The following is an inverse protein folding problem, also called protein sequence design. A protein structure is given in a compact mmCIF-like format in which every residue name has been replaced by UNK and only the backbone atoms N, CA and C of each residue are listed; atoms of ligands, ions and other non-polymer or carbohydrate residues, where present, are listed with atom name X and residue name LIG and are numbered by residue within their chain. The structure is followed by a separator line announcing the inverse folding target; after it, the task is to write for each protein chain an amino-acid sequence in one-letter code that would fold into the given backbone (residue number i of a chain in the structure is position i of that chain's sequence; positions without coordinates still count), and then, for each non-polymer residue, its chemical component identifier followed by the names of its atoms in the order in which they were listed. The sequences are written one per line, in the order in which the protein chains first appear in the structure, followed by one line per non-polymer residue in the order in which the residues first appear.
data_IF_753376736879
#
_entry.id   IF_753376736879
#
_cell.length_a   1.000
_cell.length_b   1.000
_cell.length_c   1.000
_cell.angle_alpha   90.00
_cell.angle_beta   90.00
_cell.angle_gamma   90.00
#
_symmetry.space_group_name_H-M   'P 1'
#
loop_
_entity.id
_entity.type
_entity.pdbx_description
1 polymer ?
#
# COMPACT_ATOMS: atom_id res chain seq x y z
N UNK A 1 -9.17 -25.01 9.17
CA UNK A 1 -7.29 -25.42 9.47
C UNK A 1 -6.76 -25.45 8.75
N UNK A 2 -5.30 -25.12 8.79
CA UNK A 2 -4.51 -24.42 7.86
C UNK A 2 -4.00 -26.18 7.26
N UNK A 3 -3.17 -26.34 6.03
CA UNK A 3 -2.48 -27.20 6.12
C UNK A 3 -1.56 -27.13 5.99
N UNK A 4 -0.95 -27.45 7.38
CA UNK A 4 0.57 -27.08 8.07
C UNK A 4 1.66 -28.01 7.04
N UNK A 5 1.27 -28.58 6.04
CA UNK A 5 2.34 -29.30 4.76
C UNK A 5 2.12 -28.57 3.65
N UNK A 6 1.53 -27.35 3.07
CA UNK A 6 1.44 -26.70 2.08
C UNK A 6 3.17 -25.62 1.95
N UNK A 7 3.72 -26.24 0.90
CA UNK A 7 4.81 -25.74 0.59
C UNK A 7 4.46 -24.74 -0.68
N UNK A 8 5.72 -23.47 -0.35
CA UNK A 8 5.85 -22.62 -1.39
C UNK A 8 6.44 -22.09 -1.59
N UNK A 9 6.96 -21.64 -3.02
CA UNK A 9 8.40 -21.39 -3.19
C UNK A 9 7.91 -19.80 -3.73
N UNK A 10 8.40 -18.94 -3.45
CA UNK A 10 8.70 -17.51 -3.96
C UNK A 10 9.80 -17.52 -5.02
N UNK A 11 10.11 -17.33 -6.02
CA UNK A 11 11.75 -17.67 -6.51
C UNK A 11 12.11 -16.20 -7.63
N UNK A 12 13.29 -16.30 -7.06
CA UNK A 12 13.72 -15.07 -8.21
C UNK A 12 13.35 -13.63 -7.23
N UNK A 13 13.28 -13.10 -6.65
CA UNK A 13 12.88 -12.44 -5.44
C UNK A 13 14.07 -11.37 -4.85
N UNK A 14 13.55 -9.69 -5.07
CA UNK A 14 14.87 -9.26 -4.29
C UNK A 14 14.48 -9.18 -3.04
N UNK A 15 15.12 -10.12 -1.96
CA UNK A 15 14.95 -10.20 -0.66
C UNK A 15 15.65 -9.07 0.79
N UNK A 16 14.24 -8.44 0.67
CA UNK A 16 15.07 -7.54 2.33
C UNK A 16 14.62 -8.23 3.41
N UNK A 17 15.54 -9.08 4.36
CA UNK A 17 15.43 -10.10 5.18
C UNK A 17 14.90 -8.94 6.35
N UNK A 18 15.61 -7.90 6.95
CA UNK A 18 15.86 -7.24 7.81
C UNK A 18 16.07 -7.49 9.20
N UNK A 19 17.13 -8.66 8.83
CA UNK A 19 18.24 -9.36 9.43
C UNK A 19 19.70 -8.36 10.08
N UNK A 20 20.02 -7.92 10.86
CA UNK A 20 21.13 -7.30 11.45
C UNK A 20 22.57 -7.56 10.56
N UNK A 21 22.32 -8.85 10.07
CA UNK A 21 23.66 -9.63 9.80
C UNK A 21 23.46 -9.43 8.61
N UNK A 22 22.44 -9.60 7.81
CA UNK A 22 21.73 -9.84 6.26
C UNK A 22 20.81 -9.23 6.18
N UNK A 23 20.80 -8.17 6.25
CA UNK A 23 19.78 -6.88 5.97
C UNK A 23 18.92 -7.33 4.44
N UNK A 24 20.04 -7.03 3.44
CA UNK A 24 19.54 -7.27 1.66
C UNK A 24 20.82 -8.90 1.36
N UNK A 25 19.55 -9.16 0.85
CA UNK A 25 20.10 -10.70 0.39
C UNK A 25 20.06 -10.77 -1.03
N UNK A 26 19.69 -9.81 -1.34
CA UNK A 26 19.41 -9.47 -3.55
C UNK A 26 18.72 -10.74 -3.48
N UNK A 27 18.65 -11.03 -5.22
CA UNK A 27 17.97 -11.95 -5.57
C UNK A 27 18.40 -13.66 -5.56
N UNK A 28 17.15 -13.75 -4.90
CA UNK A 28 17.18 -15.20 -4.28
C UNK A 28 15.32 -15.97 -4.02
N UNK A 29 15.18 -16.72 -3.60
CA UNK A 29 14.60 -17.71 -3.38
C UNK A 29 14.02 -17.52 -1.71
N UNK A 30 12.83 -17.81 -2.02
CA UNK A 30 12.10 -18.12 -0.26
C UNK A 30 11.20 -19.22 -0.53
N UNK A 31 11.13 -20.06 0.78
CA UNK A 31 10.88 -21.31 0.53
C UNK A 31 9.69 -21.35 1.95
N UNK A 32 8.50 -21.28 2.00
CA UNK A 32 7.25 -21.15 2.64
C UNK A 32 7.05 -22.31 3.29
N UNK A 33 6.75 -23.09 4.31
CA UNK A 33 6.44 -24.17 4.48
C UNK A 33 5.30 -23.85 6.15
N UNK A 34 3.66 -24.34 5.17
CA UNK A 34 3.10 -23.89 6.60
C UNK A 34 3.24 -22.41 7.04
N UNK A 35 3.35 -22.31 7.83
CA UNK A 35 3.32 -21.04 8.82
C UNK A 35 5.02 -20.16 9.38
N UNK A 36 5.69 -20.81 8.23
CA UNK A 36 7.29 -20.61 8.52
C UNK A 36 8.04 -20.40 7.22
N UNK A 37 9.12 -19.31 7.30
CA UNK A 37 9.80 -19.30 6.10
C UNK A 37 10.90 -21.05 6.42
N UNK A 38 10.85 -21.74 5.92
CA UNK A 38 11.82 -22.81 6.16
C UNK A 38 13.58 -22.66 5.24
N UNK A 39 13.10 -21.83 4.21
CA UNK A 39 14.85 -21.11 3.76
C UNK A 39 14.64 -20.04 2.75
N UNK A 40 15.57 -19.54 3.19
CA UNK A 40 15.99 -18.07 1.59
C UNK A 40 17.86 -18.54 0.96
N UNK A 41 17.92 -18.48 0.05
CA UNK A 41 18.60 -18.53 -0.88
C UNK A 41 18.57 -19.05 -2.08
N UNK A 42 19.93 -18.76 -2.73
CA UNK A 42 19.90 -19.00 -3.94
C UNK A 42 19.36 -20.65 -5.05
N UNK A 43 18.64 -20.42 -5.83
CA UNK A 43 18.28 -21.77 -6.40
C UNK A 43 17.80 -23.28 -5.73
N UNK A 44 17.13 -22.73 -4.80
CA UNK A 44 16.39 -24.09 -3.83
C UNK A 44 15.52 -25.00 -4.65
N UNK A 45 15.63 -25.86 -4.08
CA UNK A 45 14.71 -27.30 -4.73
C UNK A 45 13.33 -26.85 -4.90
N UNK A 46 13.17 -27.04 -5.60
CA UNK A 46 11.74 -27.23 -5.82
C UNK A 46 10.97 -27.67 -5.29
N UNK A 47 11.15 -29.36 -5.33
CA UNK A 47 9.97 -30.25 -4.69
C UNK A 47 9.14 -30.47 -4.93
N UNK A 48 7.72 -30.47 -3.97
CA UNK A 48 6.42 -30.53 -4.89
C UNK A 48 5.71 -28.85 -4.22
N UNK A 49 6.72 -28.00 -4.01
CA UNK A 49 6.11 -26.84 -3.29
C UNK A 49 5.40 -26.42 -4.60
N UNK A 50 4.06 -25.20 -4.42
CA UNK A 50 3.85 -24.24 -5.59
C UNK A 50 4.35 -23.01 -5.65
N UNK A 51 5.15 -22.84 -6.67
CA UNK A 51 5.85 -21.38 -7.34
C UNK A 51 4.98 -20.53 -7.43
N UNK A 52 5.60 -19.42 -6.57
CA UNK A 52 5.35 -17.99 -7.24
C UNK A 52 6.86 -16.84 -7.91
N UNK A 53 5.94 -16.41 -9.17
CA UNK A 53 7.10 -16.30 -9.70
C UNK A 53 7.30 -14.88 -8.90
N UNK A 54 8.68 -14.22 -8.36
CA UNK A 54 9.00 -13.31 -8.00
C UNK A 54 10.00 -12.20 -8.64
N UNK A 55 10.14 -12.52 -9.76
CA UNK A 55 11.11 -11.67 -10.39
C UNK A 55 10.63 -10.21 -10.74
N UNK A 56 11.50 -9.86 -10.42
CA UNK A 56 11.30 -8.47 -10.58
C UNK A 56 10.17 -8.19 -9.57
N UNK A 57 9.96 -8.32 -8.14
CA UNK A 57 9.21 -8.17 -7.17
C UNK A 57 10.47 -7.89 -5.99
N UNK A 58 9.67 -7.19 -5.22
CA UNK A 58 10.66 -7.26 -3.63
C UNK A 58 10.23 -8.16 -2.66
N UNK A 59 10.82 -9.36 -2.15
CA UNK A 59 10.15 -9.74 -0.85
C UNK A 59 10.43 -9.14 0.20
N UNK A 60 9.47 -8.94 1.62
CA UNK A 60 10.06 -8.31 2.59
C UNK A 60 9.22 -9.01 3.53
N UNK A 61 9.38 -9.22 4.77
CA UNK A 61 8.88 -9.30 6.08
C UNK A 61 7.19 -8.10 5.92
N UNK A 62 6.00 -9.46 5.92
CA UNK A 62 4.88 -8.16 6.23
C UNK A 62 5.30 -7.18 7.03
N UNK A 63 4.12 -6.21 6.48
CA UNK A 63 3.96 -4.97 8.06
C UNK A 63 3.84 -5.14 9.06
N UNK A 64 3.91 -4.73 10.03
CA UNK A 64 3.10 -4.75 11.39
C UNK A 64 2.72 -3.12 11.42
N UNK A 65 1.52 -3.15 11.35
CA UNK A 65 0.82 -1.85 12.24
C UNK A 65 0.61 -2.42 13.81
N UNK A 66 1.05 -1.22 14.64
CA UNK A 66 0.84 -1.55 15.92
C UNK A 66 -0.52 -0.81 16.53
N UNK A 67 -1.10 0.04 15.73
CA UNK A 67 -1.86 1.20 16.52
C UNK A 67 -2.76 1.34 14.87
N UNK A 68 -4.70 0.63 15.46
CA UNK A 68 -5.52 0.97 14.28
C UNK A 68 -6.65 1.13 15.23
N UNK A 69 -7.30 2.26 14.61
CA UNK A 69 -8.70 2.25 15.25
C UNK A 69 -9.64 1.81 13.92
N UNK A 70 -9.38 0.24 13.77
CA UNK A 70 -10.47 -0.30 12.56
C UNK A 70 -11.71 -0.42 12.36
N UNK A 71 -12.30 0.53 13.20
CA UNK A 71 -13.91 0.41 13.54
C UNK A 71 -14.30 2.18 12.87
N UNK A 72 -13.46 2.82 12.31
CA UNK A 72 -13.41 4.14 11.53
C UNK A 72 -13.42 3.81 10.56
N UNK A 73 -13.08 2.69 9.76
CA UNK A 73 -12.46 2.83 8.25
C UNK A 73 -13.54 3.46 7.28
N UNK A 74 -15.21 2.99 7.49
CA UNK A 74 -16.08 3.45 6.83
C UNK A 74 -16.71 4.81 6.98
N UNK A 75 -16.61 5.36 8.34
CA UNK A 75 -16.16 6.40 8.70
C UNK A 75 -15.19 7.87 7.80
N UNK A 76 -14.34 6.96 6.82
CA UNK A 76 -13.14 7.73 5.99
C UNK A 76 -13.76 9.33 5.65
N UNK A 77 -13.11 10.37 5.40
CA UNK A 77 -13.57 11.50 5.09
C UNK A 77 -14.55 12.14 5.41
N UNK A 78 -15.26 11.64 6.59
CA UNK A 78 -16.70 12.23 6.84
C UNK A 78 -16.16 13.83 7.25
N UNK A 79 -15.43 14.03 8.13
CA UNK A 79 -14.71 14.93 8.80
C UNK A 79 -13.48 15.79 8.24
N UNK A 80 -13.45 16.05 7.14
CA UNK A 80 -11.96 17.09 6.37
C UNK A 80 -11.98 17.96 7.35
N UNK A 81 -12.76 18.91 7.64
CA UNK A 81 -11.95 20.20 8.47
C UNK A 81 -12.59 20.23 10.06
N UNK A 82 -12.46 19.41 10.45
CA UNK A 82 -12.84 19.70 11.89
C UNK A 82 -11.99 20.43 12.65
N UNK A 83 -12.28 21.22 14.26
CA UNK A 83 -11.57 22.06 14.12
C UNK A 83 -10.72 22.00 15.48
N UNK A 84 -10.80 20.91 15.80
CA UNK A 84 -9.72 19.87 16.98
C UNK A 84 -10.09 18.82 17.53
N UNK A 85 -9.75 17.93 18.19
CA UNK A 85 -9.82 17.13 18.27
C UNK A 85 -10.89 16.56 19.43
N UNK A 86 -11.58 17.20 20.01
CA UNK A 86 -12.48 17.41 20.82
C UNK A 86 -13.59 16.76 20.05
N UNK A 87 -13.69 18.39 19.44
CA UNK A 87 -14.59 18.11 17.83
C UNK A 87 -14.77 16.85 17.72
N UNK A 88 -13.54 16.61 16.89
CA UNK A 88 -13.52 15.12 16.27
C UNK A 88 -13.97 13.92 17.44
N UNK A 89 -13.89 13.75 18.46
CA UNK A 89 -14.14 12.72 19.58
C UNK A 89 -16.19 12.75 19.72
N UNK A 90 -16.15 14.03 19.75
CA UNK A 90 -17.95 14.50 20.00
C UNK A 90 -18.34 14.36 19.13
N UNK A 91 -18.07 14.16 17.55
CA UNK A 91 -18.83 13.44 16.72
C UNK A 91 -18.51 12.12 15.85
N UNK A 92 -17.35 11.96 15.96
CA UNK A 92 -17.26 10.36 15.77
C UNK A 92 -17.50 9.49 16.80
N UNK A 93 -17.22 9.19 17.97
CA UNK A 93 -17.26 8.59 19.34
C UNK A 93 -18.29 8.62 19.69
N UNK A 94 -18.65 10.20 20.42
CA UNK A 94 -20.04 9.94 21.40
C UNK A 94 -21.58 10.28 19.99
N UNK A 95 -21.38 11.09 18.73
CA UNK A 95 -22.56 11.13 17.64
C UNK A 95 -22.26 9.84 16.98
N UNK A 96 -21.60 9.55 16.19
CA UNK A 96 -21.64 8.39 15.27
C UNK A 96 -21.48 7.01 16.16
N UNK A 97 -20.58 6.94 16.47
CA UNK A 97 -20.02 6.04 17.42
C UNK A 97 -21.44 5.12 18.45
N UNK A 98 -22.37 6.23 18.85
CA UNK A 98 -23.00 5.75 19.78
C UNK A 98 -24.35 5.03 19.13
N UNK A 99 -24.40 5.37 17.97
CA UNK A 99 -25.24 4.81 16.66
C UNK A 99 -24.48 3.11 16.23
N UNK A 100 -23.67 3.05 16.39
CA UNK A 100 -22.84 1.89 16.05
C UNK A 100 -23.58 0.74 16.22
N UNK A 101 -23.72 -0.46 15.59
CA UNK A 101 -24.32 -1.61 15.89
C UNK A 101 -23.38 -2.70 16.03
N UNK A 102 -22.92 -3.61 16.66
CA UNK A 102 -22.16 -4.96 16.69
C UNK A 102 -21.88 -5.26 15.14
N UNK A 103 -22.80 -5.04 14.03
CA UNK A 103 -22.86 -5.83 12.63
C UNK A 103 -21.87 -5.07 12.13
N UNK A 104 -21.99 -3.11 12.45
CA UNK A 104 -21.42 -2.19 11.86
C UNK A 104 -20.07 -2.12 11.96
N UNK A 105 -19.60 -2.52 13.53
CA UNK A 105 -18.17 -2.54 13.59
C UNK A 105 -17.90 -3.93 13.01
N UNK A 106 -18.48 -4.75 13.07
CA UNK A 106 -17.49 -6.08 12.64
C UNK A 106 -17.06 -5.93 10.32
N UNK A 107 -18.13 -4.98 10.29
CA UNK A 107 -18.18 -4.56 8.52
C UNK A 107 -17.07 -3.75 8.76
N UNK A 108 -17.29 -2.62 9.28
CA UNK A 108 -15.79 -2.09 9.04
C UNK A 108 -14.68 -2.22 9.59
N UNK A 109 -14.60 -3.37 10.77
CA UNK A 109 -12.75 -3.92 11.33
C UNK A 109 -12.74 -5.11 10.12
N UNK A 110 -13.59 -5.66 9.65
CA UNK A 110 -13.36 -6.40 7.86
C UNK A 110 -12.89 -5.53 6.68
N UNK A 111 -13.82 -4.84 6.64
CA UNK A 111 -13.30 -3.64 4.84
C UNK A 111 -11.78 -3.25 5.03
N UNK A 112 -11.19 -3.32 6.87
CA UNK A 112 -10.48 -1.73 6.98
C UNK A 112 -9.03 -2.79 6.81
N UNK A 113 -9.34 -4.10 7.30
CA UNK A 113 -8.68 -4.96 7.55
C UNK A 113 -8.18 -5.58 6.41
N UNK A 114 -8.95 -5.56 5.19
CA UNK A 114 -9.00 -6.43 3.72
C UNK A 114 -8.02 -5.07 3.45
N UNK A 115 -8.31 -3.65 3.49
CA UNK A 115 -7.82 -2.67 2.81
C UNK A 115 -6.23 -2.51 3.31
N UNK A 116 -5.90 -2.81 4.53
CA UNK A 116 -4.36 -3.33 5.29
C UNK A 116 -3.62 -4.24 4.60
N UNK A 117 -4.63 -5.19 3.99
CA UNK A 117 -4.03 -5.91 2.99
C UNK A 117 -3.60 -6.11 1.58
N UNK A 118 -4.85 -5.26 1.20
CA UNK A 118 -4.88 -4.79 -0.19
C UNK A 118 -4.05 -3.54 0.05
N UNK A 119 -3.45 -2.94 0.64
CA UNK A 119 -2.76 -1.55 0.69
C UNK A 119 -1.46 -1.44 0.01
N UNK A 120 -1.49 -2.10 -1.24
CA UNK A 120 -0.73 -1.87 -2.56
C UNK A 120 -1.57 -2.00 -3.64
N UNK A 121 -2.78 -1.24 -3.69
CA UNK A 121 -3.70 -1.24 -4.88
C UNK A 121 -4.56 0.41 -5.53
N UNK A 122 -4.76 1.17 -6.46
CA UNK A 122 -5.18 2.22 -7.05
C UNK A 122 -5.41 2.68 -8.96
N UNK A 123 -6.29 3.96 -9.11
CA UNK A 123 -6.37 4.11 -10.54
C UNK A 123 -6.29 5.80 -11.38
N UNK A 124 -6.45 5.73 -12.64
CA UNK A 124 -7.30 7.11 -13.19
C UNK A 124 -7.59 8.60 -13.57
N UNK A 125 -7.29 9.48 -14.27
CA UNK A 125 -8.16 11.20 -14.11
C UNK A 125 -8.53 11.65 -15.40
N UNK A 126 -9.48 12.41 -15.43
CA UNK A 126 -10.64 13.12 -16.51
C UNK A 126 -10.09 14.25 -17.10
N UNK A 127 -10.08 14.68 -18.53
CA UNK A 127 -10.23 15.73 -19.52
C UNK A 127 -9.52 17.02 -18.76
N UNK A 128 -10.85 17.75 -18.41
CA UNK A 128 -11.09 18.68 -17.93
C UNK A 128 -9.84 19.08 -16.93
N UNK A 129 -9.13 18.44 -16.35
CA UNK A 129 -8.01 18.75 -15.36
C UNK A 129 -6.81 19.00 -16.82
N UNK A 130 -6.91 19.12 -17.83
CA UNK A 130 -5.80 19.59 -18.91
C UNK A 130 -6.33 20.91 -18.99
N UNK A 131 -7.48 21.86 -19.06
CA UNK A 131 -7.42 22.97 -19.05
C UNK A 131 -6.74 23.85 -18.41
N UNK A 132 -6.77 25.41 -19.44
CA UNK A 132 -5.62 26.10 -18.61
C UNK A 132 -6.18 27.12 -17.52
N UNK A 133 -5.05 27.45 -16.32
CA UNK A 133 -5.08 27.79 -15.28
C UNK A 133 -5.43 26.78 -14.59
N UNK A 134 -6.04 25.65 -14.69
CA UNK A 134 -6.75 24.45 -13.89
C UNK A 134 -5.41 24.07 -12.95
N UNK A 135 -4.75 23.19 -13.71
CA UNK A 135 -3.54 22.81 -13.23
C UNK A 135 -2.06 24.39 -13.24
N UNK A 136 -1.42 23.87 -11.87
CA UNK A 136 -0.29 24.98 -12.03
C UNK A 136 0.65 24.73 -11.17
N UNK A 137 1.46 25.58 -10.62
CA UNK A 137 2.80 25.27 -9.38
C UNK A 137 1.70 26.01 -8.10
N UNK A 138 0.87 26.53 -8.24
CA UNK A 138 0.01 26.74 -7.08
C UNK A 138 -0.53 25.74 -6.62
N UNK A 139 -0.57 24.48 -6.74
CA UNK A 139 -1.41 22.99 -6.55
C UNK A 139 -0.37 22.17 -5.94
N UNK A 140 -0.71 21.50 -5.18
CA UNK A 140 0.13 20.56 -4.11
C UNK A 140 -0.59 18.82 -3.99
N UNK A 141 -0.16 17.81 -4.85
CA UNK A 141 -1.06 17.25 -4.58
C UNK A 141 -0.01 15.99 -3.38
N UNK A 142 -0.86 14.42 -2.59
CA UNK A 142 -0.10 13.58 -2.40
C UNK A 142 -1.10 12.13 -3.15
N UNK A 143 -0.46 11.17 -2.25
CA UNK A 143 -1.16 9.60 -2.03
C UNK A 143 -1.02 9.53 -3.67
N UNK A 144 -0.57 9.53 -4.99
CA UNK A 144 -0.50 9.36 -6.08
C UNK A 144 0.25 8.36 -6.36
N UNK A 145 0.13 7.52 -5.72
CA UNK A 145 1.17 5.96 -5.94
C UNK A 145 0.91 4.92 -6.78
N UNK A 146 -0.78 5.28 -7.19
CA UNK A 146 -1.18 4.31 -8.57
C UNK A 146 -1.68 5.04 -9.64
N UNK A 147 -1.57 6.59 -9.80
CA UNK A 147 -2.24 7.23 -10.78
C UNK A 147 -1.15 6.69 -12.21
N UNK A 148 -2.28 6.02 -13.53
CA UNK A 148 -1.61 6.45 -14.32
C UNK A 148 -0.86 7.05 -15.36
N UNK A 149 -0.20 6.66 -16.29
CA UNK A 149 1.30 7.55 -16.78
C UNK A 149 0.87 8.76 -17.74
N UNK A 150 -0.08 8.84 -18.27
CA UNK A 150 -1.06 10.15 -18.91
C UNK A 150 -1.17 10.92 -17.99
N UNK A 151 -2.04 10.76 -16.77
CA UNK A 151 -1.74 11.67 -15.47
C UNK A 151 -0.40 12.10 -14.89
N UNK A 152 0.53 11.43 -15.04
CA UNK A 152 1.84 12.05 -14.54
C UNK A 152 2.31 12.82 -15.65
N UNK A 153 2.44 12.53 -16.71
CA UNK A 153 2.61 13.74 -17.28
C UNK A 153 1.91 14.82 -17.66
N UNK A 154 0.72 15.55 -17.12
CA UNK A 154 -0.64 16.05 -17.13
C UNK A 154 0.13 16.85 -16.02
N UNK A 155 0.83 16.93 -14.88
CA UNK A 155 1.43 16.95 -13.66
C UNK A 155 2.53 17.54 -14.03
N UNK A 156 3.60 16.98 -14.20
CA UNK A 156 4.60 17.79 -15.07
C UNK A 156 4.92 18.65 -15.84
N UNK A 157 3.65 18.94 -16.97
CA UNK A 157 3.09 19.92 -18.18
C UNK A 157 2.80 21.36 -17.37
N UNK A 158 2.00 21.06 -16.41
CA UNK A 158 1.46 21.99 -15.50
C UNK A 158 2.76 22.58 -14.30
N UNK A 159 3.40 21.58 -13.84
CA UNK A 159 4.34 22.43 -13.42
C UNK A 159 4.06 21.69 -11.65
N UNK A 160 2.65 21.16 -11.57
CA UNK A 160 2.25 20.66 -10.34
C UNK A 160 3.33 20.36 -9.60
N UNK A 161 3.07 20.51 -7.62
CA UNK A 161 4.05 19.80 -7.22
C UNK A 161 3.05 18.36 -6.87
N UNK A 162 3.99 17.67 -6.55
CA UNK A 162 3.62 16.11 -5.53
C UNK A 162 4.56 15.85 -4.30
N UNK A 163 3.75 15.62 -3.26
CA UNK A 163 4.37 15.36 -1.64
C UNK A 163 4.32 13.83 -1.85
N UNK A 164 5.03 13.14 -1.15
CA UNK A 164 4.97 11.48 -1.08
C UNK A 164 5.59 11.29 -0.14
N UNK A 165 4.50 10.41 0.91
CA UNK A 165 4.54 10.23 2.24
C UNK A 165 4.70 8.71 1.80
N UNK A 166 5.78 8.15 2.20
CA UNK A 166 5.77 6.57 1.88
C UNK A 166 5.21 5.76 3.17
N UNK A 167 5.41 6.64 4.43
CA UNK A 167 5.01 5.84 4.91
C UNK A 167 3.25 6.10 5.57
N UNK A 168 2.57 7.03 4.94
CA UNK A 168 1.44 6.98 5.05
C UNK A 168 1.33 6.45 3.39
N UNK A 169 1.87 6.54 2.70
CA UNK A 169 1.20 6.38 1.04
C UNK A 169 0.93 4.88 0.88
N UNK A 170 1.96 4.04 1.49
CA UNK A 170 1.65 2.56 2.20
C UNK A 170 0.66 2.25 3.07
N UNK A 171 0.18 2.82 4.04
CA UNK A 171 -0.25 2.83 4.87
C UNK A 171 -2.09 3.15 4.15
N UNK A 172 -2.54 3.70 3.54
CA UNK A 172 -3.78 3.70 2.64
C UNK A 172 -4.04 2.65 1.56
N UNK A 173 -3.02 2.79 0.83
CA UNK A 173 -3.04 1.26 -0.12
C UNK A 173 -2.90 1.25 -1.35
N UNK A 174 -2.22 1.89 -1.98
CA UNK A 174 -2.56 2.75 -3.12
C UNK A 174 -0.94 2.72 -3.87
N UNK A 175 -0.31 1.39 -3.85
CA UNK A 175 1.04 1.64 -4.69
C UNK A 175 1.30 0.34 -5.55
N UNK A 176 1.44 -0.11 -6.65
CA UNK A 176 1.28 -1.41 -7.88
C UNK A 176 2.96 -1.24 -8.33
N UNK A 177 3.57 -0.55 -7.56
CA UNK A 177 4.78 -0.24 -8.46
C UNK A 177 5.49 -0.02 -9.47
N UNK A 178 4.22 0.87 -10.35
CA UNK A 178 4.22 1.25 -11.45
C UNK A 178 4.90 3.20 -10.78
N UNK A 179 4.85 3.44 -9.83
CA UNK A 179 5.38 4.79 -9.40
C UNK A 179 6.70 5.24 -9.68
N UNK A 180 7.26 4.39 -10.19
CA UNK A 180 8.96 4.61 -10.69
C UNK A 180 9.51 3.37 -12.21
N UNK A 181 9.06 4.84 -12.96
CA UNK A 181 9.74 4.41 -14.40
C UNK A 181 11.09 5.33 -14.60
N UNK A 182 12.72 4.82 -14.50
CA UNK A 182 13.53 5.51 -15.02
C UNK A 182 14.03 6.23 -16.03
N UNK A 183 12.59 6.06 -16.88
CA UNK A 183 13.15 6.83 -18.36
C UNK A 183 12.42 8.56 -18.45
N UNK A 184 11.54 8.39 -17.25
CA UNK A 184 10.81 9.79 -17.09
C UNK A 184 11.78 10.84 -16.58
N UNK A 185 12.66 11.08 -15.75
CA UNK A 185 13.70 11.90 -15.83
C UNK A 185 15.35 11.43 -15.75
N UNK A 186 15.81 10.98 -16.91
CA UNK A 186 16.80 11.34 -18.21
C UNK A 186 16.64 12.57 -18.77
N UNK A 187 17.62 13.64 -18.66
CA UNK A 187 17.85 14.81 -19.54
C UNK A 187 17.89 14.35 -20.96
N UNK A 188 17.36 14.92 -21.58
CA UNK A 188 17.23 14.80 -23.23
C UNK A 188 18.80 14.58 -23.28
#
# INVERSE_FOLDING_TARGET
MSDLKRRTLFKGGTILSMDKKAPYIGTADLLVEGDKIAAVGRNLALGDAAVVDASNSIVMPGLIDAHHHMWLGVMRRMMPNVSDLFAYIDFVAEGMGAHYRPFDMYLSTKLTALACLDACDLAKLGPEFAEAGVLGPHNIFNHCTRVRQETWRLFADAGVNVTINPRSDALFGFDDESFWNPAIFQPT
#
